data_IF_906200479339
#
_entry.id   IF_906200479339
#
_cell.length_a   1.000
_cell.length_b   1.000
_cell.length_c   1.000
_cell.angle_alpha   90.00
_cell.angle_beta   90.00
_cell.angle_gamma   90.00
#
_symmetry.space_group_name_H-M   'P 1'
#
loop_
_entity.id
_entity.type
_entity.pdbx_description
1 polymer ?
#
# COMPACT_ATOMS: atom_id res chain seq x y z
N UNK A 1 47.44 -27.94 47.81
CA UNK A 1 48.53 -26.99 48.10
C UNK A 1 49.50 -27.20 46.78
N UNK A 2 49.50 -26.19 45.64
CA UNK A 2 50.43 -25.58 45.36
C UNK A 2 50.03 -24.29 44.33
N UNK A 3 51.28 -23.51 44.16
CA UNK A 3 51.19 -22.05 43.88
C UNK A 3 51.68 -21.61 42.37
N UNK A 4 51.22 -20.80 41.77
CA UNK A 4 51.41 -20.11 40.37
C UNK A 4 51.98 -20.50 39.37
N UNK A 5 52.45 -19.85 37.92
CA UNK A 5 52.63 -18.50 38.38
C UNK A 5 51.34 -18.18 36.85
N UNK A 6 51.51 -16.25 37.07
CA UNK A 6 51.07 -15.42 36.11
C UNK A 6 52.02 -15.09 34.99
N UNK A 7 51.73 -15.53 33.22
CA UNK A 7 52.68 -14.71 32.45
C UNK A 7 51.35 -13.70 31.80
N UNK A 8 51.85 -12.54 31.56
CA UNK A 8 51.36 -11.22 31.05
C UNK A 8 52.30 -11.40 29.44
N UNK A 9 51.24 -11.09 28.92
CA UNK A 9 51.80 -10.90 27.54
C UNK A 9 50.80 -10.10 26.48
N UNK A 10 50.51 -9.31 26.46
CA UNK A 10 50.35 -7.90 25.58
C UNK A 10 50.09 -8.23 24.05
N UNK A 11 48.77 -8.39 23.31
CA UNK A 11 49.22 -7.80 21.42
C UNK A 11 47.75 -7.07 21.49
N UNK A 12 48.28 -5.81 21.65
CA UNK A 12 47.96 -4.42 20.19
C UNK A 12 46.91 -5.00 19.47
N UNK A 13 45.71 -4.06 19.62
CA UNK A 13 44.99 -3.41 18.86
C UNK A 13 44.45 -4.30 17.39
N UNK A 14 43.51 -4.61 17.15
CA UNK A 14 42.55 -4.33 15.87
C UNK A 14 41.18 -3.36 16.08
N UNK A 15 40.97 -1.98 15.86
CA UNK A 15 39.25 -1.91 16.32
C UNK A 15 38.86 -1.80 14.79
N UNK A 16 38.06 -3.08 14.68
CA UNK A 16 36.99 -3.34 13.54
C UNK A 16 36.26 -1.84 13.29
N UNK A 17 36.24 -1.02 12.21
CA UNK A 17 35.49 -0.62 12.06
C UNK A 17 34.33 -0.59 11.31
N UNK A 18 33.16 -1.32 11.96
CA UNK A 18 32.00 -2.10 11.08
C UNK A 18 31.41 -0.52 10.76
N UNK A 19 31.73 0.07 9.30
CA UNK A 19 30.92 0.63 8.62
C UNK A 19 29.64 -0.16 8.41
N UNK A 20 28.80 -0.50 9.01
CA UNK A 20 27.58 -0.44 8.94
C UNK A 20 26.58 0.49 7.93
N UNK A 21 26.71 0.36 6.63
CA UNK A 21 25.67 1.15 5.33
C UNK A 21 24.05 0.92 6.41
N UNK A 22 23.67 1.16 6.69
CA UNK A 22 22.00 1.13 7.14
C UNK A 22 21.68 1.54 5.90
N UNK A 23 20.89 0.76 4.94
CA UNK A 23 19.66 1.04 4.07
C UNK A 23 18.83 1.14 4.59
N UNK A 24 17.83 2.12 5.07
CA UNK A 24 17.10 2.65 5.16
C UNK A 24 15.61 2.87 4.32
N UNK A 25 15.07 1.73 3.84
CA UNK A 25 14.22 1.68 3.15
C UNK A 25 13.40 1.98 3.63
N UNK A 26 13.08 3.42 3.00
CA UNK A 26 12.04 4.69 3.43
C UNK A 26 10.58 3.70 2.57
N UNK A 27 10.10 2.76 3.21
CA UNK A 27 8.68 2.54 3.26
C UNK A 27 7.97 3.47 3.46
N UNK A 28 7.26 4.78 2.42
CA UNK A 28 6.87 5.96 2.28
C UNK A 28 5.38 4.82 2.71
N UNK A 29 4.79 4.82 3.77
CA UNK A 29 3.22 4.77 4.29
C UNK A 29 2.30 6.03 3.82
N UNK A 30 1.72 6.25 2.74
CA UNK A 30 0.81 7.02 2.32
C UNK A 30 -0.07 7.01 3.51
N UNK A 31 -0.49 7.89 4.09
CA UNK A 31 -1.73 7.89 5.04
C UNK A 31 -2.81 8.37 4.52
N UNK A 32 -3.78 7.47 4.11
CA UNK A 32 -5.10 7.76 3.30
C UNK A 32 -5.61 8.32 4.02
N UNK A 33 -6.10 9.45 2.39
CA UNK A 33 -7.25 10.23 2.85
C UNK A 33 -8.17 10.66 3.91
N UNK A 34 -8.06 11.73 4.83
CA UNK A 34 -9.38 11.91 5.83
C UNK A 34 -10.27 13.29 5.27
N UNK A 35 -11.53 12.72 5.68
CA UNK A 35 -12.76 13.79 5.56
C UNK A 35 -11.93 14.92 6.10
N UNK A 36 -11.30 14.81 6.95
CA UNK A 36 -10.36 16.20 8.25
C UNK A 36 -10.07 17.03 6.96
N UNK A 37 -9.03 16.30 6.14
CA UNK A 37 -7.93 17.08 5.03
C UNK A 37 -9.19 17.62 4.07
N UNK A 38 -9.80 16.79 3.74
CA UNK A 38 -11.09 17.40 2.47
C UNK A 38 -11.96 18.63 2.36
N UNK A 39 -12.63 18.68 3.96
CA UNK A 39 -12.72 19.75 4.70
C UNK A 39 -12.36 20.93 5.14
N UNK A 40 -11.13 21.16 4.59
CA UNK A 40 -10.09 22.58 4.91
C UNK A 40 -10.60 23.26 3.81
N UNK A 41 -10.31 23.74 2.63
CA UNK A 41 -10.28 24.46 1.74
C UNK A 41 -11.57 24.14 0.91
N UNK A 42 -12.56 23.29 1.24
CA UNK A 42 -13.73 22.94 0.54
C UNK A 42 -15.21 24.02 1.25
N UNK A 43 -15.60 24.35 -0.15
CA UNK A 43 -16.32 25.37 -0.53
C UNK A 43 -18.22 24.85 -0.22
N UNK A 44 -17.83 23.38 -0.61
CA UNK A 44 -19.45 22.45 -1.08
C UNK A 44 -19.17 21.03 -0.48
N UNK A 45 -19.74 20.10 -0.58
CA UNK A 45 -19.65 18.58 -0.27
C UNK A 45 -19.39 18.07 -1.38
N UNK A 46 -20.03 18.26 -2.78
CA UNK A 46 -19.42 18.23 -3.83
C UNK A 46 -17.53 18.39 -3.75
N UNK A 47 -16.93 19.34 -3.14
CA UNK A 47 -15.83 19.34 -3.47
C UNK A 47 -15.33 18.36 -2.56
N UNK A 48 -15.46 17.90 -1.36
CA UNK A 48 -15.14 17.24 0.09
C UNK A 48 -15.32 15.61 -0.91
N UNK A 49 -16.07 15.44 -1.75
CA UNK A 49 -16.47 13.90 -2.01
C UNK A 49 -15.28 13.57 -3.25
N UNK A 50 -15.28 14.52 -4.09
CA UNK A 50 -14.33 14.22 -5.20
C UNK A 50 -12.67 14.54 -4.36
N UNK A 51 -12.70 15.49 -3.51
CA UNK A 51 -11.21 15.32 -2.98
C UNK A 51 -11.32 13.50 -2.20
N UNK A 52 -12.08 13.02 -1.78
CA UNK A 52 -11.98 11.61 -1.32
C UNK A 52 -11.89 10.40 -2.03
N UNK A 53 -12.96 10.88 -3.29
CA UNK A 53 -12.84 9.84 -4.50
C UNK A 53 -11.10 10.22 -4.74
N UNK A 54 -10.47 11.13 -5.38
CA UNK A 54 -9.25 11.62 -5.89
C UNK A 54 -8.03 10.80 -4.57
N UNK A 55 -7.99 11.13 -3.44
CA UNK A 55 -7.45 10.55 -2.57
C UNK A 55 -7.33 9.07 -2.57
N UNK A 56 -8.64 8.52 -2.79
CA UNK A 56 -8.98 6.67 -2.96
C UNK A 56 -7.90 6.01 -4.53
N UNK A 57 -8.39 6.96 -4.91
CA UNK A 57 -8.02 6.73 -6.93
C UNK A 57 -5.82 6.69 -6.46
N UNK A 58 -5.43 7.69 -5.68
CA UNK A 58 -3.97 7.89 -5.81
C UNK A 58 -3.23 6.82 -4.68
N UNK A 59 -3.96 6.19 -3.78
CA UNK A 59 -3.66 5.32 -2.57
C UNK A 59 -3.85 3.99 -3.91
N UNK A 60 -4.49 3.58 -4.34
CA UNK A 60 -4.65 2.73 -5.20
C UNK A 60 -3.54 2.60 -6.56
N UNK A 61 -3.34 3.20 -6.96
CA UNK A 61 -2.80 3.72 -7.95
C UNK A 61 -1.12 3.91 -7.42
N UNK A 62 -1.53 4.18 -6.42
CA UNK A 62 0.52 3.98 -5.85
C UNK A 62 0.85 2.51 -5.11
N UNK A 63 -0.35 1.79 -4.27
CA UNK A 63 -0.30 0.68 -4.15
C UNK A 63 -0.16 -0.24 -5.75
N UNK A 64 -1.05 -0.34 -6.43
CA UNK A 64 -0.55 -1.06 -7.70
C UNK A 64 0.64 -1.29 -8.64
N UNK A 65 1.05 0.41 -8.21
CA UNK A 65 2.64 0.58 -9.04
C UNK A 65 3.46 0.20 -8.72
N UNK A 66 3.47 0.16 -7.41
CA UNK A 66 4.42 -0.34 -6.64
C UNK A 66 4.21 -1.90 -6.43
N UNK A 67 3.71 -2.21 -6.12
CA UNK A 67 3.31 -3.62 -6.49
C UNK A 67 3.61 -4.35 -7.95
N UNK A 68 3.48 -3.56 -8.98
CA UNK A 68 4.16 -4.05 -10.17
C UNK A 68 5.21 -3.78 -10.16
N UNK A 69 6.27 -2.81 -9.89
CA UNK A 69 7.79 -2.50 -10.03
C UNK A 69 8.16 -4.11 -9.09
N UNK A 70 7.66 -4.71 -8.40
CA UNK A 70 8.34 -5.46 -7.94
C UNK A 70 7.95 -6.59 -8.26
N UNK A 71 6.81 -6.96 -8.80
CA UNK A 71 6.28 -8.48 -9.15
C UNK A 71 7.08 -8.42 -10.76
N UNK A 72 6.96 -7.21 -11.46
CA UNK A 72 7.82 -7.41 -13.10
C UNK A 72 9.17 -7.10 -13.01
N UNK A 73 9.85 -6.83 -12.11
CA UNK A 73 11.29 -7.30 -11.37
C UNK A 73 11.53 -8.75 -11.66
N UNK A 74 10.43 -9.52 -10.91
CA UNK A 74 11.22 -10.80 -10.77
C UNK A 74 10.19 -11.78 -11.52
N UNK A 75 9.34 -11.96 -11.86
CA UNK A 75 8.66 -11.71 -13.02
C UNK A 75 7.31 -10.84 -13.86
N UNK A 76 8.25 -11.09 -15.21
CA UNK A 76 7.53 -10.38 -15.99
C UNK A 76 6.22 -10.35 -16.56
N UNK A 77 5.85 -11.53 -16.81
CA UNK A 77 4.72 -12.24 -17.27
C UNK A 77 3.35 -12.30 -16.12
N UNK A 78 3.99 -12.92 -14.98
CA UNK A 78 3.07 -12.55 -13.82
C UNK A 78 2.46 -11.00 -13.68
N UNK A 79 3.33 -10.09 -13.75
CA UNK A 79 2.97 -8.46 -14.34
C UNK A 79 1.80 -7.92 -15.12
N UNK A 80 1.89 -8.81 -16.34
CA UNK A 80 1.00 -8.76 -17.31
C UNK A 80 -0.38 -9.31 -16.58
N UNK A 81 -0.11 -10.52 -16.12
CA UNK A 81 -1.56 -11.15 -15.62
C UNK A 81 -1.70 -10.42 -14.36
N UNK A 82 -1.25 -9.59 -13.15
CA UNK A 82 -1.33 -8.64 -12.32
C UNK A 82 -2.71 -7.50 -13.23
N UNK A 83 -1.58 -7.02 -13.99
CA UNK A 83 -2.85 -5.52 -14.51
C UNK A 83 -3.93 -6.13 -15.11
N UNK A 84 -4.12 -7.26 -16.05
CA UNK A 84 -5.14 -7.80 -16.65
C UNK A 84 -6.47 -8.02 -15.52
N UNK A 85 -5.95 -8.39 -14.34
CA UNK A 85 -6.55 -8.54 -13.01
C UNK A 85 -6.70 -7.13 -12.80
N UNK A 86 -6.14 -6.48 -12.49
CA UNK A 86 -6.64 -4.60 -12.02
C UNK A 86 -7.45 -4.32 -12.45
N UNK A 87 -7.36 -4.65 -14.34
CA UNK A 87 -8.46 -4.38 -15.34
C UNK A 87 -9.90 -4.31 -15.05
N UNK A 88 -9.48 -6.24 -15.07
CA UNK A 88 -11.20 -6.75 -14.95
C UNK A 88 -11.70 -6.44 -13.45
N UNK A 89 -11.15 -6.37 -12.12
CA UNK A 89 -11.71 -5.92 -11.14
C UNK A 89 -12.31 -4.64 -10.75
N UNK A 90 -11.42 -3.35 -11.79
CA UNK A 90 -11.81 -2.45 -11.79
C UNK A 90 -13.61 -2.00 -12.99
N UNK A 91 -13.17 -3.02 -13.62
CA UNK A 91 -15.14 -3.26 -13.93
C UNK A 91 -15.75 -3.68 -13.17
N UNK A 92 -15.42 -4.61 -12.27
CA UNK A 92 -16.10 -5.49 -11.55
C UNK A 92 -17.05 -4.21 -10.42
N UNK A 93 -15.89 -3.48 -9.89
CA UNK A 93 -15.86 -2.54 -8.77
C UNK A 93 -16.64 -1.43 -9.60
N UNK A 94 -16.74 -1.17 -10.48
CA UNK A 94 -17.23 0.27 -11.40
C UNK A 94 -19.20 -0.57 -11.58
N UNK A 95 -19.28 -1.45 -12.31
CA UNK A 95 -20.51 -2.29 -12.37
C UNK A 95 -21.33 -2.53 -11.36
N UNK A 96 -20.79 -2.88 -10.07
CA UNK A 96 -20.99 -2.76 -8.86
C UNK A 96 -21.48 -1.67 -8.33
N UNK A 97 -20.97 -0.50 -8.18
CA UNK A 97 -21.58 0.93 -7.57
C UNK A 97 -21.88 1.22 -8.46
N UNK A 98 -22.35 1.23 -9.79
CA UNK A 98 -23.46 1.64 -10.56
C UNK A 98 -24.83 0.88 -10.80
N UNK A 99 -24.75 0.02 -9.86
CA UNK A 99 -25.71 -0.45 -9.32
C UNK A 99 -26.14 -0.46 -8.07
N UNK A 100 -25.11 -0.02 -7.26
CA UNK A 100 -25.26 0.59 -5.86
C UNK A 100 -25.90 1.97 -5.71
N UNK A 101 -25.66 2.40 -6.68
CA UNK A 101 -26.24 3.96 -7.14
C UNK A 101 -27.76 3.62 -7.61
N UNK A 102 -28.15 3.05 -8.82
CA UNK A 102 -29.10 2.64 -9.09
C UNK A 102 -30.31 2.20 -8.40
N UNK A 103 -29.75 1.43 -6.67
CA UNK A 103 -30.58 0.60 -6.10
C UNK A 103 -30.89 2.33 -4.82
N UNK A 104 -30.62 3.59 -4.66
CA UNK A 104 -31.04 4.21 -4.42
C UNK A 104 -32.50 5.13 -4.72
N UNK A 105 -33.71 5.45 -4.21
CA UNK A 105 -34.36 6.55 -4.59
C UNK A 105 -33.99 8.22 -4.71
N UNK A 106 -33.16 8.55 -4.01
CA UNK A 106 -33.03 9.98 -3.93
C UNK A 106 -31.54 10.34 -4.87
N UNK A 107 -31.31 11.41 -5.65
CA UNK A 107 -29.91 12.13 -6.07
C UNK A 107 -29.16 12.25 -5.46
N UNK A 108 -29.47 12.62 -3.98
CA UNK A 108 -28.14 13.25 -3.16
C UNK A 108 -27.64 12.07 -2.37
N UNK A 109 -28.47 11.04 -1.95
CA UNK A 109 -28.22 9.40 -1.51
C UNK A 109 -27.34 8.79 -2.38
N UNK A 110 -27.64 9.05 -3.50
CA UNK A 110 -27.10 8.26 -4.72
C UNK A 110 -25.25 8.69 -4.64
N UNK A 111 -24.66 9.63 -4.71
CA UNK A 111 -23.83 10.63 -4.85
C UNK A 111 -22.76 9.73 -3.35
N UNK A 112 -23.66 10.03 -2.74
CA UNK A 112 -22.68 9.31 -0.96
C UNK A 112 -22.75 7.80 -1.43
N UNK A 113 -23.57 7.03 -2.01
CA UNK A 113 -23.34 5.31 -2.34
C UNK A 113 -22.43 5.45 -3.53
N UNK A 114 -22.17 5.96 -4.30
CA UNK A 114 -21.17 6.06 -5.15
C UNK A 114 -19.88 5.95 -4.73
N UNK A 115 -19.51 7.31 -3.66
CA UNK A 115 -18.97 7.21 -2.72
C UNK A 115 -17.96 6.21 -1.92
N UNK A 116 -18.94 5.91 -1.40
CA UNK A 116 -19.21 4.69 0.02
C UNK A 116 -18.94 3.15 -0.31
N UNK A 117 -19.42 3.16 -2.19
CA UNK A 117 -19.12 1.72 -2.46
C UNK A 117 -18.16 1.65 -2.58
N UNK A 118 -17.21 2.79 -3.84
CA UNK A 118 -15.97 3.32 -4.23
C UNK A 118 -15.02 2.90 -3.02
N UNK A 119 -15.04 2.92 -2.16
CA UNK A 119 -14.16 3.42 -0.88
C UNK A 119 -14.00 1.97 -0.16
N UNK A 120 -15.23 0.94 -0.36
CA UNK A 120 -15.35 -0.26 0.02
C UNK A 120 -14.33 -0.97 -0.81
N UNK A 121 -14.30 -1.10 -1.54
CA UNK A 121 -13.76 -1.39 -3.10
C UNK A 121 -12.57 -1.15 -3.13
N UNK A 122 -11.82 -0.12 -3.21
CA UNK A 122 -10.24 0.48 -2.87
C UNK A 122 -9.53 0.24 -1.98
N UNK A 123 -10.34 -0.14 -0.86
CA UNK A 123 -9.82 -0.47 0.43
C UNK A 123 -9.43 -1.98 0.37
N UNK A 124 -10.29 -2.57 0.21
CA UNK A 124 -10.29 -4.25 -0.08
C UNK A 124 -9.38 -4.49 -1.32
N UNK A 125 -9.03 -3.79 -2.23
CA UNK A 125 -7.95 -3.83 -3.53
C UNK A 125 -6.54 -3.44 -3.03
N UNK A 126 -6.60 -2.77 -2.11
CA UNK A 126 -5.19 -2.46 -1.53
C UNK A 126 -4.65 -3.20 -0.66
N UNK A 127 -5.95 -3.52 0.22
CA UNK A 127 -5.38 -4.90 0.68
C UNK A 127 -4.85 -6.27 0.43
N UNK A 128 -5.71 -6.74 -0.77
CA UNK A 128 -5.36 -7.61 -1.35
C UNK A 128 -3.69 -7.51 -2.16
N UNK A 129 -3.63 -6.08 -3.12
CA UNK A 129 -2.09 -5.88 -3.79
C UNK A 129 -0.75 -5.95 -2.63
N UNK A 130 -1.46 -5.77 -1.33
CA UNK A 130 -0.44 -5.38 -0.35
C UNK A 130 -0.14 -7.02 0.64
N UNK A 131 -0.82 -7.63 0.23
CA UNK A 131 -0.84 -9.24 0.26
C UNK A 131 -0.09 -9.90 -1.08
N UNK A 132 -0.49 -9.85 -1.75
CA UNK A 132 0.54 -10.13 -2.85
C UNK A 132 2.13 -9.69 -3.14
N UNK A 133 2.25 -8.43 -2.80
CA UNK A 133 3.60 -7.65 -2.31
C UNK A 133 4.11 -8.46 -0.61
N UNK A 134 3.68 -8.88 -0.45
CA UNK A 134 4.17 -9.98 1.33
C UNK A 134 4.39 -11.14 1.02
N UNK A 135 3.43 -11.66 0.04
CA UNK A 135 3.79 -13.34 -0.32
C UNK A 135 4.72 -13.47 -1.72
N UNK A 136 4.66 -12.54 -2.55
CA UNK A 136 5.34 -12.64 -3.99
C UNK A 136 6.56 -13.17 -3.57
N UNK A 137 6.77 -15.07 -4.00
CA UNK A 137 7.77 -15.31 -4.59
C UNK A 137 7.69 -16.60 -3.18
N UNK A 138 7.34 -16.51 -1.93
CA UNK A 138 7.21 -17.08 -1.08
C UNK A 138 6.24 -18.89 -2.07
N UNK A 139 6.82 -19.80 -1.29
CA UNK A 139 6.72 -20.99 -1.41
C UNK A 139 5.63 -22.01 -0.92
N UNK A 140 5.03 -21.32 0.34
CA UNK A 140 4.81 -21.85 1.07
C UNK A 140 3.10 -21.09 1.35
N UNK A 141 1.65 -22.12 1.03
CA UNK A 141 1.06 -21.58 1.02
C UNK A 141 -0.34 -21.41 2.29
#
# INVERSE_FOLDING_TARGET
MMIRPKAQQSVVKSRLVVSGAALLSIVGFASPVSAKDCEKDATSMAEVRACLANGLDEDLAETLNSTMRLVRAKNPQSADLLMAAQASWKKFADDSCTYSVAAWQTDEMANDARLSCWDDFVRARIKVLNAYRRDFGKTDF
#
